data_IF_934688652708
#
_entry.id   IF_934688652708
#
_cell.length_a   1.000
_cell.length_b   1.000
_cell.length_c   1.000
_cell.angle_alpha   90.00
_cell.angle_beta   90.00
_cell.angle_gamma   90.00
#
_symmetry.space_group_name_H-M   'P 1'
#
loop_
_entity.id
_entity.type
_entity.pdbx_description
1 polymer ?
#
# COMPACT_ATOMS: atom_id res chain seq x y z
N UNK A 1 25.80 -19.64 -28.88
CA UNK A 1 25.20 -18.74 -29.73
C UNK A 1 26.12 -18.18 -30.29
N UNK A 2 25.49 -17.37 -31.70
CA UNK A 2 25.95 -17.37 -32.51
C UNK A 2 26.74 -15.56 -32.00
N UNK A 3 27.64 -15.52 -32.66
CA UNK A 3 28.47 -14.16 -31.83
C UNK A 3 28.41 -13.04 -33.35
N UNK A 4 27.68 -12.01 -33.13
CA UNK A 4 27.33 -10.84 -34.39
C UNK A 4 28.60 -9.97 -34.32
N UNK A 5 28.80 -8.97 -35.38
CA UNK A 5 29.41 -7.99 -35.19
C UNK A 5 28.76 -6.58 -35.14
N UNK A 6 29.24 -5.46 -35.37
CA UNK A 6 28.13 -4.33 -35.39
C UNK A 6 28.03 -4.17 -36.78
N UNK A 7 28.55 -4.59 -38.13
CA UNK A 7 28.43 -4.74 -39.27
C UNK A 7 27.30 -5.23 -39.68
N UNK A 8 27.45 -6.41 -39.14
CA UNK A 8 26.04 -7.70 -39.49
C UNK A 8 25.10 -6.95 -38.74
N UNK A 9 24.82 -6.70 -37.48
CA UNK A 9 23.64 -6.09 -37.21
C UNK A 9 23.16 -4.54 -38.11
N UNK A 10 23.74 -3.57 -38.25
CA UNK A 10 23.57 -2.36 -38.77
C UNK A 10 23.10 -3.15 -40.72
N UNK A 11 23.38 -4.04 -40.94
CA UNK A 11 22.75 -4.84 -42.47
C UNK A 11 21.18 -5.31 -41.74
N UNK A 12 20.72 -5.04 -41.13
CA UNK A 12 19.35 -5.29 -40.06
C UNK A 12 18.73 -4.02 -39.90
N UNK A 13 18.15 -3.02 -40.31
CA UNK A 13 18.08 -1.41 -40.19
C UNK A 13 16.33 -1.05 -40.71
N UNK A 14 15.77 -2.19 -41.33
CA UNK A 14 14.42 -2.08 -41.87
C UNK A 14 13.53 -2.40 -41.26
N UNK A 15 11.70 -2.42 -41.61
CA UNK A 15 10.85 -2.70 -40.90
C UNK A 15 10.45 -4.42 -41.04
N UNK A 16 10.62 -4.83 -41.88
CA UNK A 16 10.70 -6.25 -42.16
C UNK A 16 11.77 -7.33 -41.95
N UNK A 17 12.90 -6.35 -41.45
CA UNK A 17 14.21 -7.04 -40.94
C UNK A 17 15.04 -5.70 -40.26
N UNK A 18 14.85 -6.24 -38.52
CA UNK A 18 14.92 -4.93 -37.51
C UNK A 18 15.88 -6.09 -36.38
N UNK A 19 17.39 -5.77 -35.96
CA UNK A 19 18.37 -6.30 -34.81
C UNK A 19 18.56 -5.13 -34.65
N UNK A 20 18.71 -5.30 -33.06
CA UNK A 20 19.50 -4.53 -31.88
C UNK A 20 20.40 -5.47 -31.09
N UNK A 21 21.39 -4.61 -30.89
CA UNK A 21 21.82 -4.50 -29.92
C UNK A 21 21.39 -4.06 -28.50
N UNK A 22 21.30 -4.94 -27.46
CA UNK A 22 21.06 -5.03 -25.62
C UNK A 22 22.04 -5.68 -24.88
N UNK A 23 22.47 -4.83 -23.92
CA UNK A 23 23.50 -5.40 -23.25
C UNK A 23 24.36 -6.27 -23.65
N UNK A 24 25.03 -6.16 -24.49
CA UNK A 24 25.71 -6.80 -25.70
C UNK A 24 25.37 -8.55 -26.38
N UNK A 25 24.18 -8.25 -26.28
CA UNK A 25 23.55 -9.72 -26.82
C UNK A 25 22.21 -8.84 -28.25
N UNK A 26 22.57 -9.64 -28.99
CA UNK A 26 21.66 -8.92 -30.08
C UNK A 26 20.25 -10.20 -30.39
N UNK A 27 19.35 -9.05 -30.41
CA UNK A 27 17.71 -9.82 -30.78
C UNK A 27 17.50 -9.77 -31.91
N UNK A 28 16.76 -10.56 -32.80
CA UNK A 28 15.88 -9.73 -34.03
C UNK A 28 14.41 -9.72 -33.28
N UNK A 29 14.05 -8.23 -33.25
CA UNK A 29 12.67 -7.62 -33.28
C UNK A 29 11.93 -7.46 -34.29
N UNK A 30 12.24 -8.33 -35.66
CA UNK A 30 11.46 -8.09 -36.92
C UNK A 30 9.86 -8.21 -36.56
N UNK A 31 9.32 -9.58 -35.86
CA UNK A 31 8.65 -9.97 -35.56
C UNK A 31 7.45 -9.06 -34.29
N UNK A 32 8.27 -8.26 -33.50
CA UNK A 32 7.96 -8.04 -32.47
C UNK A 32 7.90 -6.50 -32.73
N UNK A 33 8.10 -5.95 -33.57
CA UNK A 33 7.92 -4.26 -33.97
C UNK A 33 6.20 -3.70 -33.89
N UNK A 34 5.18 -4.95 -34.07
CA UNK A 34 4.13 -4.55 -33.88
C UNK A 34 3.46 -4.49 -32.72
N UNK A 35 3.80 -5.43 -32.05
CA UNK A 35 3.47 -5.78 -30.19
C UNK A 35 4.60 -4.94 -29.40
N UNK A 36 5.49 -4.16 -29.95
CA UNK A 36 6.22 -3.02 -28.85
C UNK A 36 5.18 -2.50 -28.37
N UNK A 37 5.04 -2.19 -27.01
CA UNK A 37 4.20 -0.92 -25.99
C UNK A 37 4.42 0.26 -26.70
N UNK A 38 5.73 0.38 -26.82
CA UNK A 38 6.03 1.52 -27.05
C UNK A 38 5.95 2.44 -28.24
N UNK A 39 5.30 1.40 -29.32
CA UNK A 39 5.08 1.65 -30.49
C UNK A 39 6.41 1.23 -31.95
N UNK A 40 6.07 0.70 -32.77
CA UNK A 40 7.07 0.58 -33.62
C UNK A 40 8.40 1.23 -34.47
N UNK A 41 7.70 2.60 -34.18
CA UNK A 41 8.92 3.97 -34.82
C UNK A 41 9.60 3.85 -33.57
N UNK A 42 9.77 3.62 -32.24
CA UNK A 42 10.84 3.60 -31.71
C UNK A 42 12.06 2.15 -31.98
N UNK A 43 11.78 1.20 -31.97
CA UNK A 43 12.07 0.31 -32.86
C UNK A 43 12.93 0.42 -33.70
N UNK A 44 12.18 0.62 -34.57
CA UNK A 44 12.40 1.13 -36.59
C UNK A 44 13.78 2.06 -35.95
N UNK A 45 13.85 3.23 -35.15
CA UNK A 45 14.82 4.01 -34.64
C UNK A 45 16.24 3.76 -34.75
N UNK A 46 15.95 2.64 -33.63
CA UNK A 46 17.22 2.12 -33.32
C UNK A 46 17.69 0.94 -34.01
N UNK A 47 17.14 0.29 -34.94
CA UNK A 47 17.57 -0.63 -35.83
C UNK A 47 18.75 -0.97 -36.15
N UNK A 48 19.65 -2.12 -36.16
CA UNK A 48 20.52 -2.06 -37.20
C UNK A 48 21.62 -1.18 -35.80
N UNK A 49 21.62 -0.96 -34.69
CA UNK A 49 22.16 -0.14 -33.59
C UNK A 49 21.88 -0.64 -32.17
N UNK A 50 23.20 -0.43 -31.28
CA UNK A 50 23.34 -0.55 -30.01
C UNK A 50 22.48 0.42 -29.42
N UNK A 51 21.24 -0.22 -28.72
CA UNK A 51 20.65 0.67 -28.23
C UNK A 51 20.48 0.29 -26.65
N UNK A 52 21.42 -0.39 -26.12
CA UNK A 52 21.43 0.08 -24.75
C UNK A 52 20.93 0.84 -23.84
N UNK A 53 21.51 1.88 -23.90
CA UNK A 53 21.22 3.28 -23.28
C UNK A 53 19.56 3.26 -23.73
N UNK A 54 19.44 3.48 -24.48
CA UNK A 54 17.91 3.99 -25.27
C UNK A 54 16.91 2.67 -24.40
N UNK A 55 17.17 1.70 -24.58
CA UNK A 55 16.64 0.67 -23.82
C UNK A 55 16.68 0.71 -22.08
N UNK A 56 17.69 0.90 -21.43
CA UNK A 56 18.00 1.27 -20.31
C UNK A 56 17.12 2.90 -19.43
N UNK A 57 17.29 3.66 -20.70
CA UNK A 57 16.40 4.92 -20.57
C UNK A 57 15.30 4.90 -20.16
N UNK A 58 14.77 3.88 -21.45
CA UNK A 58 13.34 3.38 -21.35
C UNK A 58 12.43 3.37 -20.19
N UNK A 59 13.12 2.45 -19.67
CA UNK A 59 13.23 1.73 -18.08
C UNK A 59 11.87 1.14 -17.93
N UNK A 60 12.59 -0.32 -19.07
CA UNK A 60 11.66 -1.15 -19.52
C UNK A 60 11.09 -1.94 -18.05
N UNK A 61 10.30 -2.32 -17.79
CA UNK A 61 9.77 -3.72 -17.20
C UNK A 61 10.66 -4.80 -17.04
N UNK A 62 10.29 -5.51 -16.02
CA UNK A 62 11.17 -6.91 -15.62
C UNK A 62 10.76 -7.85 -17.06
N UNK A 63 9.17 -7.67 -17.28
CA UNK A 63 8.73 -8.75 -18.58
C UNK A 63 9.04 -8.02 -19.53
N UNK A 64 9.48 -6.99 -19.63
CA UNK A 64 10.01 -6.95 -20.99
C UNK A 64 11.36 -7.58 -20.89
N UNK A 65 12.39 -7.71 -20.19
CA UNK A 65 13.64 -8.57 -20.03
C UNK A 65 13.18 -10.13 -20.46
N UNK A 66 12.16 -10.64 -20.16
CA UNK A 66 11.92 -11.66 -20.06
C UNK A 66 11.39 -12.09 -21.76
N UNK A 67 10.02 -10.97 -22.25
CA UNK A 67 9.84 -11.02 -23.97
C UNK A 67 11.16 -11.04 -24.19
N UNK A 68 12.28 -10.58 -23.89
CA UNK A 68 13.68 -10.48 -25.12
C UNK A 68 14.24 -11.72 -24.99
N UNK A 69 13.92 -12.64 -24.51
CA UNK A 69 15.06 -13.99 -24.07
C UNK A 69 14.07 -14.76 -25.64
N UNK A 70 13.11 -14.37 -25.92
CA UNK A 70 12.19 -15.27 -27.00
C UNK A 70 12.80 -14.76 -28.29
N UNK A 71 13.81 -13.38 -28.68
CA UNK A 71 13.99 -13.17 -29.40
C UNK A 71 15.75 -12.77 -29.83
N UNK A 72 16.14 -13.09 -28.92
CA UNK A 72 17.27 -13.57 -28.91
C UNK A 72 18.16 -14.28 -29.42
N UNK A 73 18.93 -13.61 -30.61
CA UNK A 73 19.85 -14.88 -31.64
C UNK A 73 21.24 -14.70 -31.35
N UNK A 74 21.99 -13.90 -30.52
CA UNK A 74 23.43 -14.25 -30.51
C UNK A 74 24.53 -13.15 -29.33
N UNK A 75 25.81 -13.07 -29.23
CA UNK A 75 26.17 -12.26 -28.62
C UNK A 75 26.37 -11.60 -29.82
N UNK A 76 27.50 -10.21 -28.97
CA UNK A 76 27.67 -9.33 -29.46
C UNK A 76 29.49 -9.00 -29.27
N UNK A 77 30.41 -9.33 -30.33
CA UNK A 77 31.37 -9.13 -30.14
C UNK A 77 32.07 -7.74 -29.50
N UNK A 78 31.60 -6.98 -29.77
CA UNK A 78 31.94 -5.70 -29.19
C UNK A 78 31.93 -4.84 -28.03
N UNK A 79 31.24 -5.72 -26.94
CA UNK A 79 30.63 -5.53 -25.60
C UNK A 79 31.86 -5.06 -24.85
N UNK A 80 31.96 -3.44 -24.26
CA UNK A 80 32.21 -3.14 -23.01
C UNK A 80 31.98 -4.21 -21.85
N UNK A 81 32.94 -4.39 -21.07
CA UNK A 81 32.54 -5.17 -19.91
C UNK A 81 31.78 -3.93 -19.00
N UNK A 82 31.06 -3.72 -18.42
CA UNK A 82 30.16 -3.29 -17.72
C UNK A 82 29.93 -3.98 -16.47
N UNK A 83 31.06 -3.00 -15.33
CA UNK A 83 30.79 -4.23 -14.09
C UNK A 83 29.33 -3.61 -13.08
N UNK A 84 28.77 -4.27 -12.40
CA UNK A 84 27.29 -4.45 -11.44
C UNK A 84 27.50 -3.21 -11.01
N UNK A 85 26.38 -2.54 -10.97
CA UNK A 85 25.98 -1.18 -10.38
C UNK A 85 26.23 -0.90 -8.39
N UNK A 86 26.95 -0.45 -8.46
CA UNK A 86 27.50 0.13 -7.18
C UNK A 86 26.58 0.23 -6.46
N UNK A 87 25.78 -0.40 -5.27
CA UNK A 87 24.55 -0.03 -4.20
C UNK A 87 24.66 1.47 -3.71
N UNK A 88 23.98 1.92 -4.02
CA UNK A 88 23.83 3.59 -2.95
C UNK A 88 23.14 3.33 -1.75
N UNK A 89 24.50 3.22 -0.92
CA UNK A 89 23.81 2.82 0.30
C UNK A 89 23.21 4.25 1.41
N UNK A 90 22.06 5.02 1.16
CA UNK A 90 21.83 6.01 2.03
C UNK A 90 22.14 5.75 2.99
N UNK A 91 22.80 6.60 3.94
CA UNK A 91 23.09 7.09 5.50
C UNK A 91 21.81 7.98 6.12
N UNK A 92 21.32 6.95 6.69
CA UNK A 92 20.13 7.33 8.05
C UNK A 92 20.74 8.36 8.83
N UNK A 93 20.33 9.68 8.79
CA UNK A 93 20.51 10.62 10.14
C UNK A 93 19.81 10.28 11.23
N UNK A 94 20.85 10.13 12.04
CA UNK A 94 20.10 10.18 13.90
C UNK A 94 19.42 11.10 14.46
N UNK A 95 18.46 11.33 14.92
CA UNK A 95 17.67 12.08 15.70
C UNK A 95 18.32 13.10 17.00
N UNK A 96 18.43 14.15 16.94
CA UNK A 96 18.75 14.66 17.96
C UNK A 96 17.89 14.69 19.29
N UNK A 97 18.37 14.69 20.27
CA UNK A 97 17.39 14.58 21.26
C UNK A 97 17.12 16.09 22.13
N UNK A 98 15.73 16.46 22.71
CA UNK A 98 15.38 17.87 23.03
C UNK A 98 15.61 18.01 24.56
N UNK A 99 16.26 18.90 25.32
CA UNK A 99 16.71 19.18 26.54
C UNK A 99 15.49 19.56 27.16
N UNK A 100 14.84 18.65 28.21
CA UNK A 100 13.77 19.55 29.41
C UNK A 100 14.44 20.43 30.32
N UNK A 101 12.98 21.42 30.23
CA UNK A 101 13.52 22.56 31.29
C UNK A 101 12.78 21.80 33.51
N UNK A 102 13.80 22.32 33.78
CA UNK A 102 13.79 22.01 35.37
C UNK A 102 12.31 23.15 35.88
N UNK A 103 11.90 22.32 36.41
CA UNK A 103 10.92 23.32 37.39
C UNK A 103 11.23 23.61 38.98
N UNK A 104 11.11 25.23 39.26
CA UNK A 104 11.69 25.68 40.22
C UNK A 104 10.68 25.28 42.14
N UNK A 105 11.61 25.74 42.88
CA UNK A 105 11.19 25.58 44.05
C UNK A 105 10.08 26.20 44.61
N UNK A 106 9.42 25.84 45.13
CA UNK A 106 8.52 26.73 46.41
C UNK A 106 7.64 25.91 47.49
N UNK A 107 7.98 24.70 47.93
CA UNK A 107 7.15 24.40 48.94
C UNK A 107 7.97 23.12 49.90
N UNK A 108 8.48 24.72 51.26
CA UNK A 108 9.36 24.21 52.20
C UNK A 108 8.98 24.88 53.56
N UNK A 109 7.61 25.41 53.95
CA UNK A 109 6.99 25.55 55.24
C UNK A 109 6.09 24.84 56.06
N UNK A 110 5.81 23.76 55.61
CA UNK A 110 4.64 22.97 56.09
C UNK A 110 5.42 22.09 57.20
N UNK A 111 6.36 21.90 57.26
CA UNK A 111 7.53 20.50 58.14
C UNK A 111 7.62 20.97 59.59
N UNK A 112 7.52 21.58 60.09
CA UNK A 112 8.17 22.38 61.65
C UNK A 112 7.18 21.62 62.53
N UNK A 113 5.98 21.23 62.32
CA UNK A 113 5.37 20.97 63.64
C UNK A 113 5.04 19.62 63.95
N UNK A 114 5.22 18.71 62.68
CA UNK A 114 5.32 17.34 63.52
C UNK A 114 6.65 16.52 63.53
N UNK A 115 7.41 16.87 64.12
CA UNK A 115 8.94 16.78 64.14
C UNK A 115 9.15 16.71 65.66
N UNK A 116 8.16 17.98 66.53
CA UNK A 116 8.12 17.97 67.99
C UNK A 116 7.71 16.38 68.81
N UNK A 117 6.44 16.06 68.23
CA UNK A 117 5.51 15.10 68.85
C UNK A 117 6.22 13.21 68.86
N UNK A 118 7.40 13.28 67.72
CA UNK A 118 8.09 12.57 67.05
C UNK A 118 8.93 12.16 68.48
N UNK A 119 9.89 13.45 68.98
CA UNK A 119 10.85 13.22 69.53
C UNK A 119 10.44 12.80 71.23
N UNK A 120 9.82 13.49 71.38
CA UNK A 120 8.71 13.69 72.66
C UNK A 120 8.85 11.99 73.30
N UNK A 121 8.02 11.56 72.18
CA UNK A 121 7.24 9.82 72.42
C UNK A 121 8.65 9.62 72.61
N UNK A 122 9.69 9.11 71.51
CA UNK A 122 10.70 8.54 71.23
C UNK A 122 11.57 8.60 72.63
N UNK A 123 12.00 10.04 73.31
CA UNK A 123 12.51 10.01 75.05
C UNK A 123 11.89 9.53 75.71
N UNK A 124 9.90 9.46 75.86
CA UNK A 124 9.33 8.72 76.78
C UNK A 124 9.63 7.08 77.07
N UNK A 125 9.80 6.29 75.96
CA UNK A 125 10.33 5.34 75.55
C UNK A 125 11.64 5.04 76.01
N UNK A 126 12.59 5.83 75.74
CA UNK A 126 13.96 5.68 76.30
C UNK A 126 14.32 6.03 78.00
N UNK A 127 13.16 6.60 78.45
CA UNK A 127 13.53 6.89 79.95
C UNK A 127 11.82 7.45 80.07
N UNK A 128 11.94 6.43 80.84
CA UNK A 128 10.13 7.19 82.05
C UNK A 128 10.81 8.37 82.75
N UNK A 129 12.04 8.62 83.53
CA UNK A 129 12.14 9.82 84.38
C UNK A 129 12.53 10.78 83.64
N UNK A 130 13.03 11.15 81.88
CA UNK A 130 12.94 11.96 81.85
C UNK A 130 12.09 13.11 81.14
N UNK A 131 11.15 12.98 81.34
CA UNK A 131 9.81 14.16 81.77
C UNK A 131 9.62 14.77 82.77
N UNK A 132 10.65 14.51 84.05
CA UNK A 132 10.99 15.10 85.32
C UNK A 132 11.69 16.34 84.60
N UNK A 133 13.01 16.00 83.84
CA UNK A 133 14.13 17.19 83.02
C UNK A 133 13.55 18.03 82.39
N UNK A 134 12.21 17.92 81.63
CA UNK A 134 11.69 18.56 80.71
C UNK A 134 11.56 20.36 81.31
N UNK A 135 12.17 21.28 81.13
CA UNK A 135 12.35 22.73 81.56
C UNK A 135 11.11 23.13 81.79
N UNK A 136 10.01 23.35 82.95
CA UNK A 136 9.13 23.45 83.82
C UNK A 136 9.27 25.01 82.91
N UNK A 137 8.43 25.45 81.70
CA UNK A 137 8.09 26.98 81.04
C UNK A 137 6.88 27.26 82.55
N UNK A 138 7.64 28.13 83.17
CA UNK A 138 7.00 29.31 83.98
C UNK A 138 6.07 29.74 83.03
N UNK A 139 4.85 29.74 82.96
CA UNK A 139 4.04 30.27 82.19
C UNK A 139 3.41 31.23 83.61
N UNK A 140 3.81 32.97 83.29
CA UNK A 140 3.57 33.88 84.19
C UNK A 140 1.77 33.97 84.36
N UNK A 141 1.09 33.52 85.36
CA UNK A 141 -0.60 33.27 84.91
C UNK A 141 -1.21 32.37 85.83
N UNK A 142 -2.15 32.96 86.50
CA UNK A 142 -2.44 31.90 87.42
C UNK A 142 -4.06 31.21 86.69
N UNK A 143 -3.62 30.01 86.44
CA UNK A 143 -4.51 29.10 85.83
C UNK A 143 -3.72 27.41 85.33
N UNK A 144 -4.44 26.53 84.85
CA UNK A 144 -4.25 25.50 84.62
C UNK A 144 -3.92 25.64 82.84
N UNK A 145 -2.68 26.09 82.97
CA UNK A 145 -2.35 26.94 81.33
C UNK A 145 -2.75 25.94 79.96
N UNK A 146 -3.62 26.50 79.15
CA UNK A 146 -4.21 25.84 77.88
C UNK A 146 -3.10 25.61 76.84
N UNK A 147 -1.92 26.28 77.21
CA UNK A 147 -0.64 25.33 76.23
C UNK A 147 -0.05 24.14 77.37
N UNK A 148 -0.24 23.54 78.38
CA UNK A 148 -0.13 22.60 79.10
C UNK A 148 -0.53 21.56 78.44
N UNK A 149 -2.08 21.63 78.48
CA UNK A 149 -2.97 20.84 78.08
C UNK A 149 -3.07 20.63 76.58
N UNK A 150 -2.76 21.84 75.85
CA UNK A 150 -2.73 21.67 74.46
C UNK A 150 -1.52 20.45 74.03
N UNK A 151 -0.47 20.39 74.47
CA UNK A 151 1.05 20.18 74.20
C UNK A 151 0.71 18.64 75.07
N UNK A 152 -0.21 18.39 76.07
CA UNK A 152 -0.69 16.91 76.25
C UNK A 152 -1.71 16.29 75.65
N UNK A 153 -2.96 17.13 75.14
CA UNK A 153 -3.37 16.32 74.25
C UNK A 153 -2.72 16.20 72.67
N UNK A 154 -1.93 17.21 72.47
CA UNK A 154 -1.11 16.77 71.11
C UNK A 154 -0.08 15.72 71.18
N UNK A 155 0.52 15.48 72.04
CA UNK A 155 1.13 14.20 72.46
C UNK A 155 0.20 12.84 72.49
N UNK A 156 -0.67 12.84 72.96
CA UNK A 156 -1.84 11.75 73.34
C UNK A 156 -2.54 11.56 72.24
N UNK A 157 -2.48 12.18 71.09
CA UNK A 157 -3.60 12.16 69.85
C UNK A 157 -2.28 11.61 69.06
N UNK A 158 -1.02 11.86 68.74
CA UNK A 158 -0.05 11.36 68.16
C UNK A 158 0.55 10.38 68.15
N UNK A 159 0.20 9.83 69.92
CA UNK A 159 0.07 8.35 70.03
C UNK A 159 -1.34 7.32 69.71
N UNK A 160 -2.05 7.76 70.13
CA UNK A 160 -2.95 7.11 69.53
C UNK A 160 -3.37 6.93 68.24
N UNK A 161 -3.19 8.04 67.20
CA UNK A 161 -3.44 8.36 66.04
C UNK A 161 -2.23 7.25 65.11
N UNK A 162 -0.80 7.65 65.84
CA UNK A 162 -0.05 6.24 65.78
C UNK A 162 0.05 4.47 65.66
N UNK A 163 -0.81 4.37 66.70
CA UNK A 163 -1.18 3.33 66.74
C UNK A 163 -2.28 2.64 66.30
N UNK A 164 -3.60 3.40 65.66
CA UNK A 164 -4.30 3.38 65.02
C UNK A 164 -3.93 3.31 63.45
N UNK A 165 -2.76 4.08 63.06
CA UNK A 165 -3.01 4.17 62.05
C UNK A 165 -1.85 2.51 61.46
N UNK A 166 -1.06 1.90 62.72
CA UNK A 166 -0.64 0.95 62.27
C UNK A 166 -1.48 -0.45 62.33
N UNK A 167 -2.43 -0.08 63.03
CA UNK A 167 -3.23 -1.44 63.28
C UNK A 167 -4.03 -1.61 61.71
N UNK A 168 -4.82 -0.18 61.68
CA UNK A 168 -4.94 0.14 59.95
C UNK A 168 -4.33 -0.25 58.68
N UNK A 169 -3.13 0.16 59.15
CA UNK A 169 -2.41 -0.59 57.74
C UNK A 169 -1.99 -1.85 57.82
N UNK A 170 -1.68 -2.97 58.77
CA UNK A 170 -2.27 -3.96 59.32
C UNK A 170 -3.14 -5.02 58.70
N UNK A 171 -4.69 -3.97 58.84
CA UNK A 171 -5.65 -4.73 58.16
C UNK A 171 -6.29 -4.27 56.60
N UNK A 172 -5.79 -3.15 55.96
CA UNK A 172 -5.68 -2.61 54.69
C UNK A 172 -4.35 -3.56 53.59
N UNK A 173 -3.96 -4.52 54.21
CA UNK A 173 -2.47 -5.07 53.00
C UNK A 173 -2.26 -4.43 52.64
N UNK A 174 -1.31 -3.24 53.13
CA UNK A 174 -0.75 -2.15 52.72
C UNK A 174 0.70 -2.53 52.66
N UNK A 175 0.91 -3.75 53.53
CA UNK A 175 2.50 -4.39 54.01
C UNK A 175 3.61 -4.56 52.63
N UNK A 176 2.43 -5.60 51.67
CA UNK A 176 3.12 -5.83 50.28
C UNK A 176 3.59 -5.12 49.21
N UNK A 177 2.82 -3.91 49.16
CA UNK A 177 3.15 -2.85 48.14
C UNK A 177 2.77 -1.77 48.45
N UNK A 178 2.94 -0.12 49.07
CA UNK A 178 3.50 0.87 49.37
C UNK A 178 2.21 1.96 48.76
N UNK A 179 1.88 2.90 48.83
CA UNK A 179 0.35 3.60 48.13
C UNK A 179 0.82 3.84 46.29
N UNK A 180 2.25 3.29 46.20
CA UNK A 180 2.66 3.88 45.13
C UNK A 180 2.76 2.71 44.20
N UNK A 181 2.51 0.95 45.14
CA UNK A 181 2.19 -0.36 44.52
C UNK A 181 1.48 -0.52 43.49
N UNK A 182 1.46 -0.06 42.17
CA UNK A 182 0.29 -0.88 41.07
C UNK A 182 0.56 -2.33 41.21
N UNK A 183 -0.31 -2.90 40.63
CA UNK A 183 -0.22 -4.10 40.29
C UNK A 183 0.50 -4.04 38.79
N UNK A 184 1.70 -4.47 38.49
CA UNK A 184 2.28 -4.31 36.95
C UNK A 184 1.71 -4.71 35.74
N UNK A 185 1.01 -3.21 35.37
CA UNK A 185 0.15 -3.35 34.15
C UNK A 185 1.07 -4.35 33.27
N UNK A 186 -0.04 -5.53 32.58
CA UNK A 186 0.82 -6.03 31.36
C UNK A 186 -0.09 -5.56 30.70
N UNK A 187 0.98 -4.82 29.71
CA UNK A 187 0.80 -4.15 28.58
C UNK A 187 0.33 -5.42 27.74
N UNK A 188 -1.36 -5.36 27.10
CA UNK A 188 -1.54 -6.47 25.91
C UNK A 188 -1.23 -6.24 24.85
N UNK A 189 0.01 -6.74 24.47
CA UNK A 189 0.52 -6.99 22.83
C UNK A 189 -0.34 -6.03 22.24
N UNK A 190 -0.04 -5.22 21.75
CA UNK A 190 -0.89 -4.44 20.40
C UNK A 190 -1.01 -5.76 19.66
N UNK A 191 -2.53 -6.33 19.27
CA UNK A 191 -2.64 -7.09 18.13
C UNK A 191 -2.03 -6.61 16.61
N UNK A 192 -1.50 -6.33 16.26
CA UNK A 192 -0.49 -6.13 15.07
C UNK A 192 -2.07 -6.76 13.91
N UNK A 193 -2.83 -5.42 13.56
CA UNK A 193 -4.07 -5.81 12.43
C UNK A 193 -2.82 -5.68 11.00
N UNK A 194 -3.69 -6.97 10.54
CA UNK A 194 -2.87 -7.44 9.32
C UNK A 194 -3.25 -6.56 8.29
N UNK A 195 -2.12 -5.85 7.42
CA UNK A 195 -3.04 -5.01 6.39
C UNK A 195 -2.67 -6.04 5.15
N UNK A 196 -4.54 -6.29 5.01
CA UNK A 196 -5.22 -6.56 3.40
C UNK A 196 -4.23 -6.75 2.34
N UNK A 197 -3.93 -5.55 1.99
CA UNK A 197 -3.14 -4.58 1.18
C UNK A 197 -1.79 -5.28 0.63
N UNK A 198 -1.19 -5.66 1.79
CA UNK A 198 0.24 -6.31 1.63
C UNK A 198 0.55 -7.50 2.22
N UNK A 199 -0.94 -8.61 2.06
CA UNK A 199 -0.37 -9.88 2.41
C UNK A 199 0.09 -10.77 1.74
N UNK A 200 1.46 -11.25 1.98
CA UNK A 200 1.97 -12.43 1.63
C UNK A 200 1.04 -13.52 1.45
N UNK A 201 0.62 -14.05 0.49
CA UNK A 201 -0.04 -14.76 0.31
C UNK A 201 0.27 -16.01 -0.89
N UNK A 202 -0.49 -16.81 -1.51
CA UNK A 202 -0.24 -17.87 -2.42
C UNK A 202 0.61 -17.89 -3.87
N UNK A 203 0.05 -16.56 -4.28
CA UNK A 203 1.14 -15.80 -5.24
C UNK A 203 2.81 -16.12 -5.25
N UNK A 204 3.67 -17.15 -5.98
CA UNK A 204 4.79 -17.03 -6.28
C UNK A 204 5.46 -15.90 -7.43
N UNK A 205 6.66 -14.89 -7.13
CA UNK A 205 6.40 -13.80 -7.89
C UNK A 205 7.36 -14.65 -9.48
N UNK A 206 8.45 -15.54 -8.85
CA UNK A 206 9.46 -16.24 -9.48
C UNK A 206 8.09 -18.15 -9.99
N UNK A 207 7.53 -18.48 -9.62
CA UNK A 207 7.30 -19.57 -9.69
C UNK A 207 5.89 -19.78 -10.45
N UNK A 208 5.50 -20.70 -11.40
CA UNK A 208 4.12 -20.19 -11.82
C UNK A 208 3.60 -22.06 -11.11
N UNK A 209 2.46 -21.59 -10.51
CA UNK A 209 1.35 -22.27 -9.92
C UNK A 209 -0.35 -22.76 -10.64
N UNK A 210 -0.85 -23.87 -10.51
CA UNK A 210 -1.85 -24.14 -11.14
C UNK A 210 -3.16 -24.04 -10.57
N UNK A 211 -4.15 -23.22 -10.57
CA UNK A 211 -5.63 -23.20 -9.70
C UNK A 211 -6.13 -23.93 -10.81
N UNK A 212 -7.32 -24.93 -9.96
CA UNK A 212 -8.43 -25.44 -11.17
C UNK A 212 -9.68 -24.40 -11.51
N UNK A 213 -10.31 -24.57 -12.25
CA UNK A 213 -11.37 -23.45 -12.68
C UNK A 213 -13.08 -23.86 -12.36
N UNK A 214 -13.45 -23.13 -11.17
CA UNK A 214 -14.61 -23.56 -10.79
C UNK A 214 -15.71 -23.26 -11.07
N UNK A 215 -15.78 -21.38 -11.34
CA UNK A 215 -16.59 -21.01 -12.26
C UNK A 215 -16.29 -20.16 -13.70
N UNK A 216 -17.31 -20.32 -14.46
CA UNK A 216 -17.22 -19.46 -15.61
C UNK A 216 -18.89 -18.95 -16.65
N UNK A 217 -18.63 -17.49 -16.62
CA UNK A 217 -19.74 -17.06 -16.65
C UNK A 217 -19.33 -15.87 -17.54
N UNK A 218 -19.88 -15.81 -18.79
CA UNK A 218 -20.39 -15.29 -20.06
C UNK A 218 -21.08 -14.17 -19.26
N UNK A 219 -20.39 -12.48 -18.99
CA UNK A 219 -21.25 -11.23 -18.81
C UNK A 219 -21.29 -10.36 -19.83
N UNK A 220 -20.62 -10.29 -20.95
CA UNK A 220 -20.69 -9.37 -21.86
C UNK A 220 -20.24 -9.83 -22.73
N UNK A 221 -20.68 -9.06 -24.14
CA UNK A 221 -19.97 -9.79 -25.47
C UNK A 221 -18.36 -10.03 -25.55
N UNK A 222 -18.18 -11.80 -25.12
CA UNK A 222 -16.85 -11.66 -25.47
C UNK A 222 -16.45 -11.88 -24.22
N UNK A 223 -17.01 -11.01 -22.90
CA UNK A 223 -16.22 -11.32 -21.65
C UNK A 223 -16.85 -12.48 -20.42
N UNK A 224 -15.70 -12.94 -19.94
CA UNK A 224 -15.99 -14.14 -19.30
C UNK A 224 -15.44 -13.48 -18.16
N UNK A 225 -16.43 -14.21 -16.77
CA UNK A 225 -16.26 -13.77 -14.93
C UNK A 225 -15.51 -15.37 -15.12
N UNK A 226 -14.20 -15.61 -14.47
CA UNK A 226 -13.22 -17.03 -14.31
C UNK A 226 -13.24 -16.85 -13.16
N UNK A 227 -13.52 -17.72 -12.27
CA UNK A 227 -13.18 -18.05 -10.80
C UNK A 227 -12.07 -19.31 -10.53
N UNK A 228 -11.61 -19.25 -10.14
CA UNK A 228 -10.51 -20.28 -9.50
C UNK A 228 -10.23 -20.59 -8.16
N UNK A 229 -10.26 -21.79 -7.49
CA UNK A 229 -10.31 -22.00 -6.26
C UNK A 229 -8.99 -22.00 -6.17
N UNK A 230 -8.32 -21.45 -4.90
CA UNK A 230 -7.24 -21.26 -4.17
C UNK A 230 -7.05 -22.75 -3.24
N UNK A 231 -5.86 -23.50 -3.16
CA UNK A 231 -5.72 -24.39 -2.32
C UNK A 231 -6.57 -24.89 -0.97
N UNK A 232 -7.23 -24.09 -0.18
CA UNK A 232 -7.96 -23.93 0.91
C UNK A 232 -9.21 -22.64 1.08
N UNK A 233 -10.22 -23.20 1.23
CA UNK A 233 -10.97 -21.51 1.29
C UNK A 233 -10.42 -20.76 2.37
N UNK A 234 -9.70 -20.65 3.38
CA UNK A 234 -9.07 -19.88 3.89
C UNK A 234 -7.68 -18.99 3.36
N UNK A 235 -7.16 -19.22 2.53
CA UNK A 235 -5.92 -19.61 1.55
C UNK A 235 -6.20 -17.48 0.88
N UNK A 236 -5.35 -17.10 1.09
CA UNK A 236 -5.15 -15.33 1.22
C UNK A 236 -4.32 -15.37 -0.64
N UNK A 237 -4.75 -14.38 -1.37
CA UNK A 237 -3.98 -14.70 -2.98
C UNK A 237 -3.00 -14.09 -2.61
N UNK A 238 -2.62 -13.00 -1.91
CA UNK A 238 -1.62 -12.41 -1.74
C UNK A 238 -0.83 -11.76 -2.35
N UNK A 239 -1.96 -10.89 -3.38
CA UNK A 239 -1.82 -9.56 -4.32
C UNK A 239 -1.72 -8.40 -3.74
N UNK A 240 -0.57 -7.85 -3.78
CA UNK A 240 -0.65 -6.22 -3.63
C UNK A 240 -1.40 -5.66 -4.31
N UNK A 241 -2.28 -4.42 -3.80
CA UNK A 241 -3.02 -3.50 -4.57
C UNK A 241 -2.63 -2.77 -5.80
N UNK A 242 -2.94 -2.75 -6.73
CA UNK A 242 -1.85 -2.20 -7.83
C UNK A 242 -1.26 -2.96 -8.62
N UNK A 243 -1.07 -4.06 -8.22
CA UNK A 243 -0.28 -5.48 -8.69
C UNK A 243 -0.89 -6.02 -9.35
N UNK A 244 -0.83 -6.80 -10.62
CA UNK A 244 -1.36 -7.53 -11.52
C UNK A 244 -0.74 -9.07 -11.13
N UNK A 245 -1.07 -10.20 -11.95
CA UNK A 245 -0.64 -11.50 -11.81
C UNK A 245 -0.45 -11.99 -13.56
N UNK A 246 0.54 -12.73 -13.77
CA UNK A 246 0.72 -13.29 -14.97
C UNK A 246 0.15 -15.18 -15.72
N UNK A 247 -0.71 -15.22 -16.90
CA UNK A 247 -0.65 -16.12 -17.36
C UNK A 247 -0.02 -16.76 -17.91
N UNK A 248 0.39 -17.95 -17.75
CA UNK A 248 1.09 -18.82 -19.45
C UNK A 248 0.60 -19.68 -19.71
N UNK A 249 0.54 -19.94 -20.91
CA UNK A 249 -0.13 -21.26 -21.84
C UNK A 249 0.68 -21.64 -22.87
N UNK A 250 0.97 -22.57 -23.08
CA UNK A 250 1.38 -23.13 -24.38
C UNK A 250 0.39 -23.31 -25.76
N UNK A 251 0.16 -23.41 -26.86
CA UNK A 251 -0.76 -23.19 -28.01
C UNK A 251 0.34 -22.63 -28.86
N UNK A 252 -0.05 -24.05 -29.74
CA UNK A 252 0.07 -24.66 -31.29
C UNK A 252 2.10 -24.36 -31.19
N UNK A 253 2.14 -24.97 -30.34
CA UNK A 253 3.67 -25.24 -29.53
C UNK A 253 4.63 -23.90 -29.38
N UNK A 254 3.51 -22.81 -28.82
CA UNK A 254 4.08 -21.00 -28.58
C UNK A 254 3.65 -20.63 -26.88
N UNK A 255 5.02 -20.68 -25.87
CA UNK A 255 4.30 -20.65 -25.05
C UNK A 255 4.21 -18.74 -24.97
N UNK A 256 2.86 -18.43 -24.00
CA UNK A 256 2.39 -17.01 -24.77
C UNK A 256 1.93 -16.67 -22.86
N UNK A 257 2.63 -15.69 -22.76
CA UNK A 257 2.35 -15.18 -21.42
C UNK A 257 1.91 -13.02 -21.54
N UNK A 258 0.52 -13.69 -20.74
CA UNK A 258 -0.26 -12.18 -20.44
C UNK A 258 -0.54 -11.51 -18.70
N UNK A 259 -0.70 -10.64 -18.90
CA UNK A 259 -0.94 -10.35 -17.66
C UNK A 259 -2.42 -9.94 -17.22
N UNK A 260 -2.93 -9.85 -16.16
CA UNK A 260 -4.25 -9.88 -15.70
C UNK A 260 -4.47 -9.49 -14.24
N UNK A 261 -5.37 -8.38 -14.27
CA UNK A 261 -6.06 -7.77 -12.54
C UNK A 261 -6.71 -8.63 -12.37
N UNK A 262 -6.63 -9.16 -10.87
CA UNK A 262 -7.74 -9.66 -10.78
C UNK A 262 -8.58 -9.21 -10.08
N UNK A 263 -10.25 -8.91 -10.44
CA UNK A 263 -11.21 -8.12 -9.62
C UNK A 263 -11.50 -8.26 -7.80
N UNK A 264 -10.72 -9.98 -7.67
CA UNK A 264 -11.32 -10.51 -6.34
C UNK A 264 -9.76 -10.04 -5.53
N UNK A 265 -9.61 -9.88 -3.95
CA UNK A 265 -8.64 -9.32 -3.26
C UNK A 265 -8.44 -9.91 -1.74
N UNK A 266 -7.57 -9.97 -1.14
CA UNK A 266 -6.88 -10.49 -0.15
C UNK A 266 -7.90 -10.93 1.06
N UNK A 267 -8.92 -9.83 1.07
CA UNK A 267 -10.08 -10.45 1.60
C UNK A 267 -11.14 -11.21 1.40
N UNK A 268 -10.84 -11.79 -0.21
CA UNK A 268 -11.95 -12.50 -0.77
C UNK A 268 -11.21 -13.87 -1.00
N UNK A 269 -11.20 -14.77 0.60
CA UNK A 269 -10.37 -15.85 0.85
C UNK A 269 -10.77 -16.85 0.01
N UNK A 270 -9.79 -18.23 -0.55
CA UNK A 270 -10.52 -19.14 -0.60
C UNK A 270 -10.44 -18.72 -2.87
N UNK A 271 -10.83 -18.14 -3.19
CA UNK A 271 -10.80 -17.66 -4.56
C UNK A 271 -9.65 -16.57 -4.88
N UNK A 272 -9.89 -16.89 -6.55
CA UNK A 272 -8.53 -15.93 -7.40
C UNK A 272 -10.35 -15.56 -8.60
N UNK A 273 -10.80 -14.05 -8.87
CA UNK A 273 -11.58 -14.27 -9.56
C UNK A 273 -11.00 -13.14 -11.04
N UNK A 274 -11.26 -12.93 -11.98
CA UNK A 274 -10.78 -12.56 -13.36
C UNK A 274 -11.72 -12.35 -14.20
N UNK A 275 -11.85 -11.35 -15.03
CA UNK A 275 -13.15 -10.89 -15.65
C UNK A 275 -11.95 -10.73 -17.10
N UNK A 276 -12.17 -11.11 -18.31
CA UNK A 276 -11.36 -11.31 -19.26
C UNK A 276 -12.30 -11.12 -20.57
N UNK A 277 -11.88 -9.97 -21.17
CA UNK A 277 -12.20 -10.33 -22.67
C UNK A 277 -11.48 -10.86 -23.40
N UNK A 278 -12.50 -12.36 -24.21
CA UNK A 278 -11.64 -13.30 -25.18
C UNK A 278 -11.65 -12.19 -26.28
N UNK A 279 -10.66 -12.44 -27.54
CA UNK A 279 -10.65 -11.93 -28.57
C UNK A 279 -10.98 -13.18 -29.53
N UNK A 280 -11.51 -13.41 -30.58
CA UNK A 280 -11.41 -15.05 -31.27
C UNK A 280 -10.28 -15.04 -31.90
N UNK A 281 -9.26 -13.95 -32.46
CA UNK A 281 -7.76 -13.93 -33.11
C UNK A 281 -6.55 -14.06 -32.02
N UNK A 282 -7.25 -13.79 -30.48
CA UNK A 282 -6.13 -13.65 -29.29
C UNK A 282 -5.67 -15.17 -29.15
N UNK A 283 -4.48 -15.75 -28.94
CA UNK A 283 -4.02 -16.62 -28.84
C UNK A 283 -4.55 -17.25 -27.47
N UNK A 284 -4.13 -16.29 -26.47
CA UNK A 284 -3.98 -16.73 -25.00
C UNK A 284 -5.77 -17.15 -24.71
N UNK A 285 -6.56 -15.69 -25.28
CA UNK A 285 -7.46 -15.18 -24.98
C UNK A 285 -8.73 -16.40 -25.53
N UNK A 286 -8.81 -16.07 -27.00
CA UNK A 286 -9.37 -16.89 -27.79
C UNK A 286 -9.31 -18.54 -28.19
N UNK A 287 -8.34 -18.90 -28.20
CA UNK A 287 -7.88 -20.10 -28.18
C UNK A 287 -7.85 -20.81 -27.18
N UNK A 288 -7.42 -20.42 -26.09
CA UNK A 288 -7.10 -21.06 -24.63
C UNK A 288 -8.01 -20.72 -23.63
N UNK A 289 -8.05 -19.70 -23.06
CA UNK A 289 -9.43 -19.08 -21.84
C UNK A 289 -10.60 -18.84 -22.56
N UNK A 290 -10.79 -19.30 -23.21
CA UNK A 290 -12.40 -19.10 -23.59
C UNK A 290 -13.11 -20.13 -24.31
N UNK A 291 -11.67 -21.35 -24.20
CA UNK A 291 -12.32 -23.06 -24.19
C UNK A 291 -12.06 -23.77 -22.96
N UNK A 292 -11.53 -22.80 -22.18
CA UNK A 292 -11.52 -24.03 -20.84
C UNK A 292 -12.86 -24.73 -20.16
N UNK A 293 -12.93 -25.53 -19.58
CA UNK A 293 -14.05 -26.38 -19.17
C UNK A 293 -13.44 -26.08 -17.34
N UNK A 294 -15.01 -26.80 -16.72
CA UNK A 294 -14.39 -26.69 -15.31
C UNK A 294 -13.71 -27.83 -14.90
N UNK A 295 -12.68 -27.40 -13.70
CA UNK A 295 -11.68 -28.57 -13.54
C UNK A 295 -10.55 -28.00 -14.14
N UNK A 296 -10.38 -27.49 -15.48
CA UNK A 296 -8.70 -27.31 -16.47
C UNK A 296 -8.09 -26.08 -15.20
N UNK A 297 -6.89 -26.61 -15.65
CA UNK A 297 -5.94 -25.71 -14.24
C UNK A 297 -5.24 -25.06 -15.27
N UNK A 298 -5.40 -23.85 -14.65
CA UNK A 298 -4.41 -22.68 -15.21
C UNK A 298 -3.77 -22.19 -14.44
N UNK A 299 -2.20 -21.68 -15.40
CA UNK A 299 -1.18 -21.67 -14.58
C UNK A 299 -0.86 -20.28 -14.21
N UNK A 300 -0.54 -19.95 -12.69
CA UNK A 300 -0.34 -18.07 -12.47
C UNK A 300 0.82 -18.11 -11.65
N UNK A 301 1.61 -16.78 -12.18
CA UNK A 301 2.69 -16.35 -11.33
C UNK A 301 2.42 -14.61 -10.92
N UNK A 302 3.04 -14.40 -9.74
CA UNK A 302 2.78 -13.08 -9.38
C UNK A 302 3.30 -12.72 -8.32
N UNK A 303 3.05 -11.68 -7.25
CA UNK A 303 2.59 -10.52 -7.81
C UNK A 303 3.43 -9.81 -8.91
N UNK A 304 2.92 -8.93 -9.85
CA UNK A 304 4.11 -8.50 -11.27
C UNK A 304 3.22 -6.84 -10.97
N UNK A 305 4.05 -6.07 -11.44
CA UNK A 305 3.93 -4.55 -11.96
C UNK A 305 4.14 -3.43 -10.45
N UNK A 306 4.70 -2.51 -10.93
CA UNK A 306 5.31 -1.51 -10.42
C UNK A 306 4.46 -0.62 -9.40
N UNK A 307 2.78 -0.36 -9.62
CA UNK A 307 2.30 0.29 -8.90
C UNK A 307 1.45 -0.57 -7.40
N UNK A 308 1.56 -0.28 -6.61
CA UNK A 308 1.38 -0.67 -5.16
C UNK A 308 0.88 0.65 -4.44
N UNK A 309 -0.21 0.58 -4.43
CA UNK A 309 -1.22 1.42 -3.59
C UNK A 309 -1.01 1.08 -2.15
N UNK A 310 -1.32 2.35 -1.18
CA UNK A 310 -1.42 2.04 -0.07
C UNK A 310 -2.01 3.71 0.43
N UNK A 311 -2.62 3.42 1.51
CA UNK A 311 -3.59 4.82 2.27
C UNK A 311 -2.75 5.38 2.14
N UNK A 312 -2.90 6.81 1.96
CA UNK A 312 -1.97 7.91 2.44
C UNK A 312 -0.83 8.18 0.78
N UNK A 313 -1.10 7.18 -0.26
CA UNK A 313 -0.61 7.45 -1.16
C UNK A 313 -0.62 8.85 -1.89
N UNK A 314 -1.85 9.42 -1.82
CA UNK A 314 -2.52 10.81 -2.32
C UNK A 314 -3.92 10.93 -1.95
N UNK A 315 -3.90 12.14 -1.63
CA UNK A 315 -5.50 12.49 -1.71
C UNK A 315 -6.61 12.52 -2.37
N UNK A 316 -6.18 12.30 -3.40
CA UNK A 316 -7.07 12.84 -4.77
C UNK A 316 -6.74 11.48 -5.91
N UNK A 317 -7.36 10.80 -6.73
CA UNK A 317 -7.38 10.41 -8.08
C UNK A 317 -7.90 10.24 -8.84
N UNK A 318 -7.74 10.59 -9.93
CA UNK A 318 -8.61 10.62 -11.52
C UNK A 318 -8.31 8.98 -11.98
N UNK A 319 -8.85 8.49 -12.48
CA UNK A 319 -9.16 7.40 -13.38
C UNK A 319 -10.03 7.53 -14.33
N UNK A 320 -9.25 7.10 -15.51
CA UNK A 320 -9.85 7.14 -17.21
C UNK A 320 -9.32 5.43 -17.34
N UNK A 321 -10.71 4.53 -17.59
CA UNK A 321 -10.44 3.32 -17.75
C UNK A 321 -11.81 3.16 -19.13
N UNK A 322 -11.09 2.23 -20.42
CA UNK A 322 -11.47 1.49 -21.23
C UNK A 322 -12.19 0.19 -21.22
N UNK A 323 -12.67 -0.23 -21.53
CA UNK A 323 -13.44 -1.58 -21.75
C UNK A 323 -12.65 -2.55 -20.40
N UNK A 324 -11.80 -3.35 -20.79
CA UNK A 324 -11.28 -4.57 -19.55
C UNK A 324 -9.99 -3.23 -18.84
N UNK A 325 -9.99 -2.27 -19.18
CA UNK A 325 -8.66 -1.41 -18.37
C UNK A 325 -9.60 -0.94 -17.19
N UNK A 326 -10.78 -1.38 -16.64
CA UNK A 326 -11.64 -1.20 -15.36
C UNK A 326 -10.84 -1.93 -14.36
N UNK A 327 -10.26 -3.06 -14.76
CA UNK A 327 -9.92 -4.56 -13.35
C UNK A 327 -8.58 -3.58 -12.89
N UNK A 328 -8.05 -3.12 -12.89
CA UNK A 328 -6.97 -1.82 -12.02
C UNK A 328 -7.65 -1.24 -11.32
N UNK A 329 -8.31 -0.55 -12.34
CA UNK A 329 -9.21 0.70 -11.56
C UNK A 329 -9.98 0.24 -10.02
N UNK A 330 -10.96 -0.80 -10.18
CA UNK A 330 -11.62 -1.64 -9.67
C UNK A 330 -10.76 -2.02 -8.18
N UNK A 331 -9.57 -2.70 -8.44
CA UNK A 331 -8.72 -3.19 -7.35
C UNK A 331 -8.48 -1.73 -6.27
N UNK A 332 -8.10 -1.41 -7.01
CA UNK A 332 -7.58 0.42 -5.97
C UNK A 332 -9.13 1.15 -5.42
N UNK A 333 -10.04 0.84 -6.51
CA UNK A 333 -11.37 1.31 -5.79
C UNK A 333 -11.78 0.62 -4.38
N UNK A 334 -12.02 -1.06 -4.56
CA UNK A 334 -12.51 -1.61 -3.77
C UNK A 334 -11.72 -1.27 -2.64
N UNK A 335 -10.21 -1.57 -2.70
CA UNK A 335 -9.09 -1.19 -1.54
C UNK A 335 -9.32 0.45 -0.80
N UNK A 336 -10.03 1.26 -1.33
CA UNK A 336 -10.19 2.57 -0.82
C UNK A 336 -11.64 2.67 0.03
N UNK A 337 -12.49 1.80 -0.71
CA UNK A 337 -13.49 1.71 -0.32
C UNK A 337 -14.21 1.02 0.81
N UNK A 338 -13.22 -0.33 0.78
CA UNK A 338 -13.38 -0.88 1.89
C UNK A 338 -12.90 -1.50 3.01
N UNK A 339 -11.84 -0.05 2.95
CA UNK A 339 -11.28 1.00 4.40
C UNK A 339 -11.95 1.73 4.78
N UNK A 340 -12.91 1.92 6.09
CA UNK A 340 -13.13 2.93 6.39
C UNK A 340 -12.33 3.65 6.67
N UNK A 341 -10.97 3.75 7.15
CA UNK A 341 -10.02 4.73 7.74
C UNK A 341 -9.71 5.38 6.43
N UNK A 342 -10.07 5.27 4.86
CA UNK A 342 -8.67 5.68 3.55
C UNK A 342 -10.26 6.89 3.35
N UNK A 343 -9.38 8.10 3.49
CA UNK A 343 -10.23 9.20 2.99
C UNK A 343 -9.77 9.71 1.64
N UNK A 344 -9.16 8.57 0.78
CA UNK A 344 -8.62 9.38 -0.35
C UNK A 344 -10.16 9.26 -1.42
N UNK A 345 -9.98 9.86 -1.77
CA UNK A 345 -10.89 10.60 -3.22
C UNK A 345 -11.01 10.47 -4.57
N UNK A 346 -11.77 9.56 -5.17
CA UNK A 346 -11.54 8.32 -6.44
C UNK A 346 -12.37 9.12 -7.54
N UNK A 347 -12.26 9.98 -8.63
CA UNK A 347 -13.11 10.29 -9.62
C UNK A 347 -12.75 9.15 -10.84
N UNK A 348 -13.71 8.12 -11.23
CA UNK A 348 -13.92 7.54 -12.49
C UNK A 348 -14.52 7.78 -13.61
N UNK A 349 -13.43 7.62 -14.96
CA UNK A 349 -14.39 7.87 -16.16
C UNK A 349 -13.87 6.54 -16.68
N UNK A 350 -15.16 5.89 -17.16
CA UNK A 350 -15.24 4.59 -17.47
C UNK A 350 -15.38 4.93 -18.90
N UNK A 351 -15.15 4.43 -19.91
CA UNK A 351 -14.93 4.56 -21.59
C UNK A 351 -15.40 3.41 -21.92
N UNK A 352 -16.48 2.80 -22.80
CA UNK A 352 -17.07 1.69 -23.71
C UNK A 352 -17.49 2.36 -24.65
N UNK A 353 -18.04 1.22 -25.60
CA UNK A 353 -18.42 1.35 -26.81
C UNK A 353 -20.10 1.59 -26.84
N UNK A 354 -20.40 0.72 -25.84
CA UNK A 354 -21.65 0.78 -25.88
C UNK A 354 -22.82 0.61 -24.04
N UNK A 355 -23.57 0.35 -23.41
CA UNK A 355 -23.99 0.36 -21.92
C UNK A 355 -23.64 -0.89 -21.70
N UNK A 356 -24.16 -1.86 -22.70
CA UNK A 356 -23.85 -3.42 -22.74
C UNK A 356 -22.41 -3.94 -22.45
N UNK A 357 -21.47 -3.11 -22.85
CA UNK A 357 -20.26 -3.54 -22.74
C UNK A 357 -19.60 -2.82 -21.73
N UNK A 358 -20.51 -2.27 -20.41
CA UNK A 358 -20.07 -1.65 -19.03
C UNK A 358 -19.79 -3.24 -18.29
N UNK A 359 -18.65 -3.38 -17.67
CA UNK A 359 -18.48 -3.95 -17.26
C UNK A 359 -18.22 -3.63 -15.66
N UNK A 360 -18.94 -4.63 -14.38
CA UNK A 360 -18.94 -4.62 -12.95
C UNK A 360 -19.76 -3.32 -12.49
N UNK A 361 -20.46 -2.75 -13.61
CA UNK A 361 -21.38 -1.74 -13.16
C UNK A 361 -22.30 -1.59 -11.90
N UNK A 362 -22.96 -2.93 -11.28
CA UNK A 362 -23.72 -3.00 -10.13
C UNK A 362 -22.53 -2.68 -9.18
N UNK A 363 -21.62 -3.27 -9.11
CA UNK A 363 -20.24 -3.18 -7.75
C UNK A 363 -19.86 -1.56 -8.04
N UNK A 364 -19.77 -1.02 -9.36
CA UNK A 364 -18.88 -0.02 -9.53
C UNK A 364 -20.31 1.22 -8.64
N UNK A 365 -21.60 0.99 -8.93
CA UNK A 365 -22.58 1.82 -8.79
C UNK A 365 -22.70 1.85 -7.20
N UNK A 366 -22.88 0.25 -6.49
CA UNK A 366 -22.72 0.15 -5.25
C UNK A 366 -21.49 0.70 -4.45
N UNK A 367 -20.87 0.93 -4.82
CA UNK A 367 -19.53 1.71 -4.22
C UNK A 367 -19.57 3.56 -4.47
N UNK A 368 -20.13 3.58 -5.47
CA UNK A 368 -20.38 5.07 -5.38
C UNK A 368 -21.69 5.51 -4.84
N UNK A 369 -22.90 4.85 -4.30
CA UNK A 369 -24.08 5.05 -3.65
C UNK A 369 -23.24 4.83 -2.43
N UNK A 370 -22.45 3.79 -1.83
CA UNK A 370 -22.31 3.85 -0.55
C UNK A 370 -20.94 4.44 -0.04
N UNK A 371 -20.52 4.85 -0.97
CA UNK A 371 -19.23 6.02 -0.47
C UNK A 371 -19.14 7.14 -1.51
N UNK A 372 -20.43 8.15 -1.51
CA UNK A 372 -20.29 9.22 -2.45
C UNK A 372 -19.29 10.53 -2.03
N UNK A 373 -18.21 10.17 -0.91
CA UNK A 373 -17.28 11.31 -0.43
C UNK A 373 -15.86 10.60 -1.04
N UNK A 374 -15.67 9.43 -0.96
CA UNK A 374 -14.90 8.46 -1.53
C UNK A 374 -14.60 8.15 -3.02
N UNK A 375 -15.68 7.89 -3.46
CA UNK A 375 -15.49 7.97 -4.78
C UNK A 375 -16.59 8.05 -6.28
N UNK A 376 -16.46 9.01 -6.97
CA UNK A 376 -17.45 9.24 -8.10
C UNK A 376 -17.22 8.49 -9.39
N UNK A 377 -18.26 8.26 -9.87
CA UNK A 377 -18.23 7.45 -11.40
C UNK A 377 -19.31 8.78 -12.47
N UNK A 378 -18.14 8.78 -13.74
CA UNK A 378 -18.86 8.62 -14.82
C UNK A 378 -18.61 7.83 -15.86
N UNK A 379 -20.07 7.79 -16.28
CA UNK A 379 -19.66 7.23 -17.45
C UNK A 379 -19.36 7.81 -19.17
N UNK A 380 -18.92 6.83 -20.02
CA UNK A 380 -19.00 7.53 -21.43
C UNK A 380 -18.82 6.53 -22.40
N UNK A 381 -20.15 6.80 -23.22
CA UNK A 381 -20.45 5.50 -23.90
C UNK A 381 -19.93 6.06 -25.88
N UNK A 382 -19.53 5.40 -26.82
CA UNK A 382 -19.84 5.20 -28.15
C UNK A 382 -21.36 5.59 -29.01
N UNK A 383 -21.66 4.77 -28.50
CA UNK A 383 -23.02 4.24 -28.68
C UNK A 383 -24.18 4.36 -27.71
N UNK A 384 -24.63 5.47 -27.24
CA UNK A 384 -25.82 6.29 -26.15
C UNK A 384 -26.98 4.95 -27.07
N UNK A 385 -27.47 4.79 -25.88
CA UNK A 385 -28.91 4.16 -25.99
C UNK A 385 -29.63 5.20 -25.78
N UNK A 386 -31.25 5.42 -25.77
CA UNK A 386 -32.73 6.51 -25.68
C UNK A 386 -32.40 6.76 -24.03
N UNK A 387 -32.19 7.79 -23.65
CA UNK A 387 -32.41 7.72 -22.28
C UNK A 387 -30.66 7.53 -21.40
N UNK A 388 -30.18 7.95 -22.60
CA UNK A 388 -28.60 8.13 -21.58
C UNK A 388 -28.06 9.23 -21.06
N UNK A 389 -27.48 9.39 -19.99
CA UNK A 389 -28.11 10.44 -19.18
C UNK A 389 -26.27 10.78 -18.86
N UNK A 390 -25.49 10.10 -19.12
CA UNK A 390 -23.65 10.17 -19.00
C UNK A 390 -23.43 10.51 -20.16
N UNK A 391 -22.10 10.76 -20.22
CA UNK A 391 -21.03 11.17 -21.53
C UNK A 391 -21.38 10.15 -22.93
N UNK A 392 -21.32 10.68 -24.20
CA UNK A 392 -21.67 10.28 -25.59
C UNK A 392 -19.98 10.74 -26.10
N UNK A 393 -19.58 9.85 -26.90
CA UNK A 393 -18.26 9.90 -27.50
C UNK A 393 -16.88 9.39 -27.28
N UNK A 394 -15.86 10.31 -26.83
CA UNK A 394 -14.80 9.83 -26.43
C UNK A 394 -14.77 10.69 -24.77
N UNK A 395 -13.62 10.06 -24.23
CA UNK A 395 -13.63 10.65 -22.87
C UNK A 395 -12.71 12.22 -23.35
N UNK A 396 -13.17 13.64 -23.86
CA UNK A 396 -12.03 14.48 -24.05
C UNK A 396 -11.83 15.16 -22.87
N UNK A 397 -10.26 16.12 -23.14
CA UNK A 397 -9.73 17.18 -22.19
C UNK A 397 -10.86 17.69 -21.57
N UNK A 398 -12.00 18.22 -22.04
CA UNK A 398 -13.39 19.32 -21.40
C UNK A 398 -13.67 18.32 -20.22
N UNK A 399 -13.81 16.73 -20.13
CA UNK A 399 -14.61 15.88 -19.26
C UNK A 399 -13.09 16.09 -18.71
N UNK A 400 -12.31 15.24 -18.85
CA UNK A 400 -10.85 15.15 -18.01
C UNK A 400 -10.95 16.59 -16.65
N UNK A 401 -11.23 17.66 -17.52
CA UNK A 401 -10.96 18.83 -16.80
C UNK A 401 -11.79 18.98 -15.80
N UNK A 402 -13.13 18.75 -16.05
CA UNK A 402 -14.18 18.71 -15.09
C UNK A 402 -14.39 17.78 -14.46
N UNK A 403 -13.87 16.37 -14.53
CA UNK A 403 -14.01 15.30 -13.90
C UNK A 403 -13.10 14.78 -12.67
N UNK A 404 -11.63 14.89 -13.09
CA UNK A 404 -10.37 14.56 -12.62
C UNK A 404 -9.75 16.12 -11.56
N UNK A 405 -9.39 15.68 -10.41
CA UNK A 405 -8.47 16.56 -9.76
C UNK A 405 -7.83 17.55 -10.60
N UNK A 406 -7.81 19.21 -10.20
CA UNK A 406 -6.48 19.66 -10.48
C UNK A 406 -5.29 19.25 -10.45
N UNK A 407 -4.11 19.41 -11.05
CA UNK A 407 -2.94 19.03 -10.76
C UNK A 407 -2.02 19.48 -9.78
N UNK A 408 -2.00 18.65 -8.59
CA UNK A 408 -0.84 18.67 -7.23
C UNK A 408 -0.69 17.69 -6.57
N UNK A 409 1.15 17.89 -5.72
CA UNK A 409 1.24 17.24 -5.63
C UNK A 409 0.49 15.57 -4.56
N UNK A 410 -0.40 15.72 -4.05
CA UNK A 410 -1.59 15.27 -3.55
C UNK A 410 -2.71 14.42 -4.76
N UNK A 411 -2.38 15.18 -6.13
CA UNK A 411 -3.43 14.19 -6.85
C UNK A 411 -2.47 12.78 -7.75
N UNK A 412 -3.09 12.03 -8.35
CA UNK A 412 -2.68 11.03 -9.27
C UNK A 412 -3.92 10.79 -10.27
N UNK A 413 -3.12 10.61 -11.28
CA UNK A 413 -4.07 9.96 -12.45
C UNK A 413 -3.86 8.31 -12.86
N UNK A 414 -4.35 7.77 -13.13
CA UNK A 414 -4.17 6.36 -12.88
C UNK A 414 -4.71 6.17 -14.63
N UNK A 415 -4.42 5.61 -16.00
CA UNK A 415 -5.28 5.34 -17.16
C UNK A 415 -5.00 3.53 -17.41
N UNK A 416 -5.61 2.79 -17.84
CA UNK A 416 -5.90 1.72 -18.27
C UNK A 416 -6.70 1.60 -19.66
N UNK A 417 -6.42 0.67 -20.62
CA UNK A 417 -7.40 0.91 -21.96
C UNK A 417 -6.57 1.03 -22.98
N UNK A 418 -7.11 0.59 -23.85
CA UNK A 418 -6.75 0.91 -25.36
C UNK A 418 -5.87 1.39 -25.49
N UNK A 419 -4.34 1.30 -26.28
CA UNK A 419 -3.54 2.03 -26.85
C UNK A 419 -3.92 3.71 -27.29
N UNK A 420 -4.31 3.88 -28.05
CA UNK A 420 -4.81 4.71 -28.48
C UNK A 420 -5.68 5.69 -27.55
N UNK A 421 -6.91 4.96 -26.59
CA UNK A 421 -7.00 5.96 -25.68
C UNK A 421 -6.48 6.75 -24.87
N UNK A 422 -5.11 5.57 -24.19
CA UNK A 422 -4.27 5.96 -23.47
C UNK A 422 -3.47 7.41 -23.80
N UNK A 423 -2.53 6.80 -24.97
CA UNK A 423 -2.47 8.05 -25.77
C UNK A 423 -3.05 9.37 -25.97
N UNK A 424 -4.18 9.27 -26.25
CA UNK A 424 -5.00 10.51 -26.49
C UNK A 424 -5.21 10.78 -25.02
N UNK A 425 -5.24 10.31 -23.68
CA UNK A 425 -5.31 10.66 -22.38
C UNK A 425 -4.41 11.32 -21.79
N UNK A 426 -2.90 10.75 -22.00
CA UNK A 426 -1.88 11.46 -21.87
C UNK A 426 -1.40 12.77 -22.71
N UNK A 427 -1.92 13.04 -23.67
CA UNK A 427 -1.55 14.50 -24.48
C UNK A 427 -2.63 15.29 -23.62
N UNK A 428 -3.85 14.95 -23.57
CA UNK A 428 -4.79 15.72 -23.00
C UNK A 428 -4.27 16.08 -21.42
N UNK A 429 -4.10 15.36 -20.79
CA UNK A 429 -3.56 15.40 -19.17
C UNK A 429 -2.05 16.36 -19.53
N UNK A 430 -1.49 16.01 -20.44
CA UNK A 430 -0.32 17.21 -20.20
C UNK A 430 -0.45 18.46 -20.82
N UNK A 431 -1.55 18.85 -21.64
CA UNK A 431 -1.95 19.96 -22.04
C UNK A 431 -2.57 20.80 -20.71
N UNK A 432 -3.76 19.82 -19.44
CA UNK A 432 -3.92 20.52 -18.42
C UNK A 432 -2.86 20.47 -17.07
N UNK A 433 -1.45 20.38 -17.63
CA UNK A 433 -0.82 20.51 -16.66
C UNK A 433 -0.15 19.37 -15.91
N UNK A 434 -0.35 18.23 -16.41
CA UNK A 434 -0.05 17.11 -15.90
C UNK A 434 1.32 16.74 -15.94
N UNK A 435 2.35 16.07 -15.37
CA UNK A 435 3.66 15.47 -15.50
C UNK A 435 3.12 14.23 -16.31
N UNK A 436 3.90 14.15 -17.27
CA UNK A 436 3.68 12.96 -18.26
C UNK A 436 4.73 12.46 -17.76
N UNK A 437 4.32 10.67 -18.06
CA UNK A 437 5.35 9.55 -17.11
C UNK A 437 6.12 9.09 -18.62
N UNK A 438 7.56 9.46 -18.30
CA UNK A 438 8.25 8.31 -19.22
C UNK A 438 7.84 7.06 -19.53
N UNK A 439 8.75 6.41 -20.88
CA UNK A 439 8.84 5.21 -21.55
C UNK A 439 8.14 3.79 -20.65
N UNK A 440 7.92 3.99 -18.72
CA UNK A 440 7.68 3.41 -18.46
C UNK A 440 7.18 4.09 -16.74
N UNK A 441 5.94 3.96 -16.85
CA UNK A 441 5.28 4.78 -15.60
C UNK A 441 5.87 4.45 -14.22
N UNK A 442 6.36 5.60 -13.41
CA UNK A 442 6.99 4.93 -11.85
C UNK A 442 5.69 5.18 -11.11
N UNK A 443 5.96 5.28 -10.14
CA UNK A 443 4.80 5.47 -9.05
C UNK A 443 4.44 6.84 -8.80
N UNK A 444 5.88 7.55 -8.98
CA UNK A 444 5.97 9.23 -8.65
C UNK A 444 5.29 9.99 -9.17
N UNK A 445 5.24 9.42 -10.47
CA UNK A 445 4.87 10.18 -11.45
C UNK A 445 3.29 10.48 -11.13
N UNK A 446 3.01 11.60 -11.71
CA UNK A 446 1.44 12.41 -11.92
C UNK A 446 0.79 11.17 -12.28
N UNK A 447 0.92 10.93 -13.91
CA UNK A 447 0.14 9.98 -14.55
C UNK A 447 0.53 8.58 -14.18
N UNK A 448 -0.20 7.65 -14.08
CA UNK A 448 0.60 6.26 -13.45
C UNK A 448 -0.66 5.48 -15.00
N UNK A 449 0.03 4.71 -15.89
CA UNK A 449 -0.51 4.43 -17.34
C UNK A 449 -0.33 2.31 -16.61
N UNK A 450 -0.94 1.51 -16.71
CA UNK A 450 -1.47 0.10 -15.79
C UNK A 450 -0.80 -0.43 -17.20
#
# INVERSE_FOLDING_TARGET
MASFTAKEVAAHNTRDDCWTIINGKVYDVTKYIEDHPGGADVLIEVAGKDSTVEFDNAGHSEDAFEIMEEYLIGTYSGAPVRGAPKAVTLKKAAPKAVAGNSFTSTALTATAAISVGAVALQAYRLNPEMLNSLPKIKTSGSGPGFVEGFLIASALFTVAGTITAKKLSKHLHFEEGGFMSYAPHKKMPKVTKVNPLIQRGWLDPTAYHALPLTEKELIAPNVYRLVFSLPTPTTVLGLPTGQHLAIKAEIDGKIVNRSYTPISNNNDLGKLELVIKCYPDGLLTGKYLANLSLGDEVSFRGPKGSMRYKNGLCKRIGMLAGGTGITPMFQIIRAICEDDRDLTQVSLIYANRSEQDILLRNELETFARRYPQNFRLYYVVENAPDGWTFGTGYATQELMQEKFPAPSADSKIMLCGPPGMVKAAKNSLGNLGFEQPGASAKMSDHIFCF
#
